data_IF_596787430704
#
_entry.id   IF_596787430704
#
_cell.length_a   1.000
_cell.length_b   1.000
_cell.length_c   1.000
_cell.angle_alpha   90.00
_cell.angle_beta   90.00
_cell.angle_gamma   90.00
#
_symmetry.space_group_name_H-M   'P 1'
#
loop_
_entity.id
_entity.type
_entity.pdbx_description
1 polymer ?
#
# COMPACT_ATOMS: atom_id res chain seq x y z
N UNK A 1 35.04 -108.11 -18.39
CA UNK A 1 33.69 -108.06 -19.38
C UNK A 1 32.61 -107.43 -18.48
N UNK A 2 33.14 -105.84 -18.56
CA UNK A 2 32.07 -104.35 -17.66
C UNK A 2 30.72 -104.57 -18.30
N UNK A 3 29.63 -104.33 -17.56
CA UNK A 3 28.43 -103.95 -17.92
C UNK A 3 28.11 -102.41 -17.69
N UNK A 4 28.24 -101.14 -18.29
CA UNK A 4 28.01 -99.89 -18.12
C UNK A 4 25.98 -99.84 -17.75
N UNK A 5 25.64 -99.46 -16.87
CA UNK A 5 24.13 -99.06 -16.74
C UNK A 5 23.85 -98.07 -17.24
N UNK A 6 22.55 -97.73 -17.86
CA UNK A 6 22.79 -96.03 -18.10
C UNK A 6 21.68 -95.26 -17.20
N UNK A 7 22.15 -94.43 -16.65
CA UNK A 7 21.32 -93.37 -16.27
C UNK A 7 20.11 -92.66 -16.40
N UNK A 8 19.12 -92.93 -15.11
CA UNK A 8 17.92 -92.39 -16.16
C UNK A 8 18.13 -91.25 -15.42
N UNK A 9 18.19 -89.58 -16.12
CA UNK A 9 17.78 -88.21 -16.21
C UNK A 9 16.68 -87.96 -15.79
N UNK A 10 15.97 -88.13 -14.45
CA UNK A 10 14.44 -87.32 -14.12
C UNK A 10 14.67 -85.76 -14.47
N UNK A 11 13.71 -85.41 -15.27
CA UNK A 11 13.48 -83.90 -15.79
C UNK A 11 12.50 -83.24 -14.13
N UNK A 12 13.05 -82.53 -13.77
CA UNK A 12 12.10 -81.72 -12.46
C UNK A 12 11.35 -81.02 -13.27
N UNK A 13 10.35 -80.53 -13.42
CA UNK A 13 9.54 -79.15 -14.16
C UNK A 13 9.97 -77.87 -12.90
N UNK A 14 10.41 -76.88 -13.89
CA UNK A 14 10.90 -75.90 -13.82
C UNK A 14 9.49 -75.02 -13.18
N UNK A 15 9.16 -74.90 -12.36
CA UNK A 15 7.63 -73.82 -11.60
C UNK A 15 8.84 -72.57 -11.88
N UNK A 16 7.87 -71.67 -12.88
CA UNK A 16 7.90 -70.12 -12.81
C UNK A 16 7.38 -69.51 -11.95
N UNK A 17 8.00 -68.92 -11.25
CA UNK A 17 7.64 -67.88 -9.84
C UNK A 17 7.51 -66.73 -10.98
N UNK A 18 6.18 -66.19 -11.40
CA UNK A 18 6.07 -64.72 -11.13
C UNK A 18 6.06 -63.83 -10.16
N UNK A 19 7.30 -63.21 -10.23
CA UNK A 19 7.50 -61.90 -9.12
C UNK A 19 6.91 -61.01 -9.79
N UNK A 20 6.06 -60.56 -9.33
CA UNK A 20 5.11 -59.13 -9.60
C UNK A 20 6.07 -58.07 -8.83
N UNK A 21 6.96 -57.46 -9.69
CA UNK A 21 7.36 -56.04 -8.78
C UNK A 21 6.19 -55.19 -9.03
N UNK A 22 5.38 -54.91 -8.01
CA UNK A 22 4.65 -53.60 -7.46
C UNK A 22 5.60 -52.61 -7.44
N UNK A 23 5.15 -52.16 -8.52
CA UNK A 23 5.83 -50.44 -8.85
C UNK A 23 5.47 -49.60 -7.74
N UNK A 24 5.51 -49.07 -6.37
CA UNK A 24 5.05 -48.47 -5.78
C UNK A 24 5.09 -47.08 -5.84
N UNK A 25 4.09 -46.11 -6.64
CA UNK A 25 4.47 -44.68 -6.90
C UNK A 25 4.46 -44.60 -5.59
N UNK A 26 5.46 -43.76 -4.99
CA UNK A 26 5.85 -42.77 -3.91
C UNK A 26 5.15 -41.76 -4.64
N UNK A 27 4.73 -40.77 -4.39
CA UNK A 27 3.46 -39.62 -4.33
C UNK A 27 4.45 -38.81 -3.54
N UNK A 28 5.72 -38.26 -3.93
CA UNK A 28 6.10 -37.23 -3.34
C UNK A 28 5.52 -36.09 -2.77
N UNK A 29 5.44 -35.54 -1.66
CA UNK A 29 4.51 -34.51 -1.29
C UNK A 29 5.12 -33.48 -2.54
N UNK A 30 4.37 -32.72 -3.61
CA UNK A 30 4.32 -31.36 -4.03
C UNK A 30 4.46 -30.40 -3.02
N UNK A 31 5.59 -30.35 -2.55
CA UNK A 31 6.12 -29.02 -1.69
C UNK A 31 4.96 -28.19 -2.41
N UNK A 32 3.91 -27.56 -1.77
CA UNK A 32 3.64 -26.26 -2.11
C UNK A 32 4.65 -25.01 -2.01
N UNK A 33 5.35 -24.95 -3.26
CA UNK A 33 6.11 -23.62 -3.33
C UNK A 33 5.34 -22.23 -2.61
N UNK A 34 5.61 -22.08 -1.28
CA UNK A 34 4.94 -20.55 -0.93
C UNK A 34 5.80 -20.05 -1.64
N UNK A 35 5.96 -19.44 -2.81
CA UNK A 35 5.50 -18.28 -3.10
C UNK A 35 5.25 -17.79 -5.07
N UNK A 36 4.12 -17.84 -5.00
CA UNK A 36 3.38 -17.13 -6.06
C UNK A 36 3.13 -16.22 -6.01
N UNK A 37 4.10 -15.32 -5.77
CA UNK A 37 3.65 -13.51 -5.03
C UNK A 37 3.68 -13.01 -6.25
N UNK A 38 2.74 -13.60 -7.34
CA UNK A 38 2.35 -12.65 -9.02
C UNK A 38 2.26 -11.43 -8.54
N UNK A 39 2.91 -10.74 -8.83
CA UNK A 39 2.71 -9.21 -9.18
C UNK A 39 2.20 -9.01 -10.85
N UNK A 40 0.69 -9.30 -10.29
CA UNK A 40 -0.26 -8.79 -11.96
C UNK A 40 0.05 -7.18 -12.27
N UNK A 41 0.34 -7.01 -13.08
CA UNK A 41 0.87 -5.53 -13.78
C UNK A 41 -0.40 -5.26 -14.77
N UNK A 42 -0.77 -4.41 -14.25
CA UNK A 42 -2.29 -3.31 -14.89
C UNK A 42 -1.89 -2.38 -15.65
N UNK A 43 -1.26 -2.92 -16.37
CA UNK A 43 -0.87 -2.39 -17.71
C UNK A 43 -2.12 -1.86 -18.42
N UNK A 44 -2.87 -2.14 -18.53
CA UNK A 44 -4.34 -1.97 -19.99
C UNK A 44 -5.35 -1.24 -19.01
N UNK A 45 -5.96 -0.72 -19.44
CA UNK A 45 -7.26 0.19 -18.90
C UNK A 45 -8.25 -0.82 -18.39
N UNK A 46 -8.34 -1.63 -18.41
CA UNK A 46 -9.44 -2.76 -18.25
C UNK A 46 -8.90 -3.66 -16.99
N UNK A 47 -7.80 -4.15 -16.80
CA UNK A 47 -7.39 -4.44 -15.53
C UNK A 47 -6.71 -3.55 -14.59
N UNK A 48 -6.28 -1.82 -15.31
CA UNK A 48 -6.48 -1.35 -14.14
C UNK A 48 -7.89 -0.71 -13.51
N UNK A 49 -8.95 -1.11 -13.86
CA UNK A 49 -10.68 -0.34 -13.69
C UNK A 49 -10.06 0.26 -12.45
N UNK A 50 -10.14 -0.26 -11.96
CA UNK A 50 -11.00 -0.83 -10.30
C UNK A 50 -9.72 0.43 -9.44
N UNK A 51 -8.35 0.36 -10.04
CA UNK A 51 -7.09 0.89 -9.03
C UNK A 51 -6.72 2.46 -9.89
N UNK A 52 -7.70 3.41 -10.39
CA UNK A 52 -7.57 4.13 -10.80
C UNK A 52 -7.23 5.53 -9.85
N UNK A 53 -8.06 5.51 -8.39
CA UNK A 53 -7.53 5.64 -7.54
C UNK A 53 -6.04 5.49 -6.53
N UNK A 54 -5.68 4.24 -6.79
CA UNK A 54 -4.07 5.10 -6.87
C UNK A 54 -3.45 5.22 -7.80
N UNK A 55 -2.07 6.46 -7.44
CA UNK A 55 -1.61 6.98 -8.22
C UNK A 55 0.52 7.30 -8.39
N UNK A 56 0.65 7.42 -8.85
CA UNK A 56 2.36 7.53 -8.90
C UNK A 56 2.18 9.15 -8.35
N UNK A 57 3.29 9.84 -7.70
CA UNK A 57 3.41 10.75 -6.76
C UNK A 57 5.09 11.03 -7.62
N UNK A 58 4.83 12.16 -8.25
CA UNK A 58 6.35 12.35 -8.90
C UNK A 58 6.58 13.75 -7.76
N UNK A 59 7.96 13.34 -7.33
CA UNK A 59 8.58 14.16 -6.59
C UNK A 59 9.18 14.87 -6.38
N UNK A 60 9.11 16.07 -6.95
CA UNK A 60 10.29 17.59 -7.73
C UNK A 60 10.79 16.79 -8.89
N UNK A 61 10.43 15.76 -9.93
CA UNK A 61 11.01 15.43 -10.95
C UNK A 61 12.47 14.70 -10.68
N UNK A 62 12.61 13.89 -9.28
CA UNK A 62 13.49 13.54 -9.30
C UNK A 62 13.56 12.47 -8.76
N UNK A 63 12.67 11.87 -8.77
CA UNK A 63 11.80 10.68 -7.62
C UNK A 63 10.73 10.14 -8.10
N UNK A 64 9.69 9.20 -7.19
CA UNK A 64 8.84 8.91 -7.23
C UNK A 64 8.31 8.22 -5.98
N UNK A 65 7.31 7.86 -5.57
CA UNK A 65 6.12 7.23 -4.31
C UNK A 65 5.17 6.90 -5.44
N UNK A 66 4.15 5.73 -4.44
CA UNK A 66 2.84 5.43 -4.47
C UNK A 66 1.83 6.61 -3.81
N UNK A 67 0.92 6.91 -3.83
CA UNK A 67 -0.50 7.47 -2.92
C UNK A 67 -1.81 6.89 -3.57
N UNK A 68 -2.62 6.61 -2.82
CA UNK A 68 -4.23 6.62 -3.31
C UNK A 68 -5.00 7.63 -2.73
N UNK A 69 -5.99 8.05 -3.44
CA UNK A 69 -7.27 9.15 -2.87
C UNK A 69 -8.05 8.17 -2.42
N UNK A 70 -8.29 8.98 -0.93
CA UNK A 70 -9.13 8.64 0.39
C UNK A 70 -10.06 9.30 -0.13
N UNK A 71 -10.61 10.80 -0.75
CA UNK A 71 -11.64 11.80 -0.71
C UNK A 71 -11.06 12.52 -2.15
N UNK A 72 -12.06 13.15 -2.58
CA UNK A 72 -12.01 13.94 -3.60
C UNK A 72 -11.02 14.58 -3.97
N UNK A 73 -10.27 15.20 -2.93
CA UNK A 73 -8.84 16.46 -2.84
C UNK A 73 -8.16 15.58 -1.89
N UNK A 74 -8.09 14.34 -1.16
CA UNK A 74 -7.56 13.71 -0.45
C UNK A 74 -6.37 12.65 -0.80
N UNK A 75 -4.98 12.28 -0.68
CA UNK A 75 -3.95 11.36 -1.30
C UNK A 75 -3.52 10.98 0.43
N UNK A 76 -3.37 10.08 0.53
CA UNK A 76 -2.93 8.70 1.42
C UNK A 76 -1.72 8.50 0.79
N UNK A 77 -0.44 8.74 1.65
CA UNK A 77 1.24 8.55 1.02
C UNK A 77 1.53 8.21 2.62
N UNK A 78 3.32 8.02 2.72
CA UNK A 78 3.82 7.93 3.38
C UNK A 78 4.76 9.21 3.43
N UNK A 79 4.80 8.99 4.91
CA UNK A 79 5.59 10.48 5.36
C UNK A 79 7.36 10.53 5.13
N UNK A 80 7.91 9.96 4.65
CA UNK A 80 9.13 10.14 4.08
C UNK A 80 8.93 10.33 2.51
N UNK A 81 7.93 9.62 1.75
CA UNK A 81 7.98 10.73 0.73
C UNK A 81 7.70 12.28 0.02
N UNK A 82 7.79 12.59 1.75
CA UNK A 82 7.79 14.43 1.50
C UNK A 82 9.28 14.55 2.22
N UNK A 83 10.14 14.08 2.25
CA UNK A 83 11.65 14.60 2.08
C UNK A 83 12.31 13.81 1.33
N UNK A 84 13.44 15.11 0.59
CA UNK A 84 14.97 14.89 0.14
C UNK A 84 15.58 13.59 0.68
N UNK A 85 16.09 12.44 0.43
CA UNK A 85 17.31 11.71 0.31
C UNK A 85 18.46 12.19 1.29
N UNK A 86 19.01 12.72 0.57
CA UNK A 86 20.46 13.48 0.31
C UNK A 86 20.76 14.68 1.39
N UNK A 87 19.76 15.83 1.43
CA UNK A 87 19.53 16.74 2.52
C UNK A 87 19.40 16.92 3.48
N UNK A 88 18.04 15.01 3.74
CA UNK A 88 17.10 15.23 4.87
C UNK A 88 16.17 16.50 4.60
N UNK A 89 15.57 17.33 3.87
CA UNK A 89 14.81 18.24 4.07
C UNK A 89 13.16 18.27 3.77
N UNK A 90 12.37 18.65 3.87
CA UNK A 90 11.30 18.78 4.04
C UNK A 90 11.01 19.10 2.43
N UNK A 91 10.51 18.31 1.42
CA UNK A 91 10.13 19.00 -0.06
C UNK A 91 8.83 19.32 0.38
N UNK A 92 9.16 20.80 -0.69
CA UNK A 92 8.00 22.08 -0.91
C UNK A 92 6.86 20.99 -1.52
N UNK A 93 5.36 21.23 -0.79
CA UNK A 93 4.40 20.66 -1.53
C UNK A 93 3.71 20.69 -2.59
N UNK A 94 4.30 22.15 -3.54
CA UNK A 94 4.02 22.37 -4.51
C UNK A 94 4.71 21.91 -5.68
N UNK A 95 6.13 21.31 -5.96
CA UNK A 95 6.52 20.76 -6.59
C UNK A 95 6.37 19.00 -6.79
N UNK A 96 5.23 18.55 -6.00
CA UNK A 96 4.86 16.90 -5.74
C UNK A 96 3.64 17.10 -6.52
N UNK A 97 3.72 15.76 -7.49
CA UNK A 97 2.34 15.90 -8.64
C UNK A 97 1.59 14.73 -8.48
N UNK A 98 0.51 14.44 -8.13
CA UNK A 98 -0.32 12.97 -8.44
C UNK A 98 -0.86 12.66 -9.54
N UNK A 99 -0.34 11.85 -9.99
CA UNK A 99 -0.46 11.43 -11.08
C UNK A 99 -1.63 10.00 -10.77
N UNK A 100 -3.04 10.65 -10.87
CA UNK A 100 -4.37 9.17 -10.72
C UNK A 100 -4.24 8.22 -11.66
N UNK A 101 -3.97 6.78 -11.52
CA UNK A 101 -4.13 5.59 -12.51
C UNK A 101 -2.89 6.09 -13.32
N UNK A 102 -1.97 6.22 -13.15
CA UNK A 102 -1.00 6.54 -14.62
C UNK A 102 0.00 5.20 -15.14
N UNK A 103 -0.24 5.30 -16.20
CA UNK A 103 0.24 3.88 -17.41
C UNK A 103 0.46 4.60 -18.82
N UNK A 104 1.64 3.57 -18.87
CA UNK A 104 2.22 3.83 -20.27
C UNK A 104 2.57 5.50 -20.55
N UNK A 105 2.56 6.18 -19.29
CA UNK A 105 3.21 7.61 -19.89
C UNK A 105 1.76 8.68 -19.73
N UNK A 106 0.78 8.54 -18.95
CA UNK A 106 -0.75 8.90 -19.45
C UNK A 106 -1.48 8.90 -18.03
N UNK A 107 -1.73 9.24 -17.31
CA UNK A 107 -2.05 9.53 -16.32
C UNK A 107 -4.33 9.57 -16.18
N UNK A 108 -5.24 9.00 -15.92
CA UNK A 108 -6.58 9.83 -15.74
C UNK A 108 -6.62 10.50 -14.86
N UNK A 109 -5.58 11.22 -14.74
CA UNK A 109 -5.71 12.93 -13.98
C UNK A 109 -5.27 13.35 -13.46
N UNK A 110 -4.11 14.60 -13.29
CA UNK A 110 -2.51 15.12 -12.85
C UNK A 110 -3.06 16.28 -12.05
N UNK A 111 -2.78 16.16 -10.71
CA UNK A 111 -2.85 17.47 -9.52
C UNK A 111 -1.52 17.25 -8.88
N UNK A 112 -1.46 18.80 -8.53
CA UNK A 112 -0.44 19.68 -8.09
C UNK A 112 -1.04 18.80 -6.86
N UNK A 113 -0.05 19.43 -5.83
CA UNK A 113 -0.21 19.58 -4.16
C UNK A 113 -0.53 20.50 -3.80
N UNK A 114 -1.36 21.20 -3.15
CA UNK A 114 -1.50 22.77 -2.39
C UNK A 114 -1.16 22.37 -1.12
N UNK A 115 -1.12 21.34 -0.03
CA UNK A 115 -0.57 21.20 0.87
C UNK A 115 -0.39 19.58 1.51
N UNK A 116 0.42 19.70 2.50
CA UNK A 116 0.36 18.75 2.80
C UNK A 116 0.68 18.31 4.37
N UNK A 117 0.33 17.10 5.20
CA UNK A 117 0.64 16.70 6.66
C UNK A 117 1.27 15.71 6.86
N UNK A 118 2.37 15.76 7.72
CA UNK A 118 2.33 14.17 8.35
C UNK A 118 2.28 14.16 9.57
N UNK A 119 2.45 13.02 9.71
CA UNK A 119 2.38 12.82 11.39
C UNK A 119 3.42 13.36 12.48
N UNK A 120 3.30 14.08 13.15
CA UNK A 120 3.38 15.05 14.51
C UNK A 120 4.76 14.11 14.62
N UNK A 121 4.82 12.55 15.04
CA UNK A 121 5.76 12.17 15.72
C UNK A 121 6.46 11.52 14.92
N UNK A 122 6.69 11.59 13.34
CA UNK A 122 7.25 11.26 12.68
C UNK A 122 8.69 12.18 12.23
N UNK A 123 10.06 11.24 11.99
CA UNK A 123 11.27 11.57 12.36
C UNK A 123 11.63 11.33 11.20
N UNK A 124 12.19 12.07 10.18
CA UNK A 124 13.04 11.46 9.47
C UNK A 124 14.94 11.34 9.11
N UNK A 125 15.28 10.50 10.33
CA UNK A 125 16.49 10.00 10.35
C UNK A 125 17.33 9.49 9.62
N UNK A 126 17.09 8.74 8.68
CA UNK A 126 17.42 7.84 7.91
C UNK A 126 17.78 6.66 8.18
N UNK A 127 16.79 6.43 9.63
CA UNK A 127 17.14 4.83 9.87
C UNK A 127 15.78 4.09 10.03
N UNK A 128 15.35 3.05 10.04
CA UNK A 128 14.33 2.51 9.91
C UNK A 128 13.75 1.36 11.49
N UNK A 129 12.71 2.19 12.08
CA UNK A 129 12.66 1.92 13.60
C UNK A 129 11.24 1.47 13.45
N UNK A 130 10.58 0.72 14.43
CA UNK A 130 9.05 1.23 14.54
C UNK A 130 8.61 1.68 14.96
N UNK A 131 8.92 2.93 15.40
CA UNK A 131 8.51 3.86 15.66
C UNK A 131 8.14 4.77 14.74
N UNK A 132 9.42 4.82 13.45
CA UNK A 132 9.42 5.46 12.26
C UNK A 132 8.18 5.04 11.79
N UNK A 133 8.22 3.90 11.45
CA UNK A 133 7.25 2.78 10.71
C UNK A 133 5.91 3.47 11.21
N UNK A 134 5.88 3.42 12.15
CA UNK A 134 4.06 3.45 12.89
C UNK A 134 3.89 5.23 12.32
N UNK A 135 4.36 5.82 12.37
CA UNK A 135 4.13 7.15 12.32
C UNK A 135 4.30 7.83 10.58
N UNK A 136 5.05 7.20 9.41
CA UNK A 136 5.43 7.31 8.40
C UNK A 136 4.14 7.18 7.80
N UNK A 137 2.97 8.24 7.73
CA UNK A 137 2.08 8.05 7.05
C UNK A 137 2.05 10.23 6.74
N UNK A 138 1.14 10.24 5.86
CA UNK A 138 0.96 11.42 5.63
C UNK A 138 -0.68 11.61 4.47
N UNK A 139 -0.88 12.94 4.97
CA UNK A 139 -1.64 12.93 3.67
C UNK A 139 -1.28 14.38 2.78
N UNK A 140 -1.51 14.65 1.76
CA UNK A 140 -1.58 15.41 0.41
C UNK A 140 -2.81 16.37 -0.14
N UNK A 141 -3.43 17.29 -0.20
CA UNK A 141 -4.50 18.00 -0.02
C UNK A 141 -4.17 18.36 -1.64
N UNK A 142 -5.23 18.01 -2.60
CA UNK A 142 -4.51 18.33 -3.75
C UNK A 142 -4.98 20.00 -4.43
N UNK A 143 -4.87 20.75 -5.26
CA UNK A 143 -5.18 22.07 -5.77
C UNK A 143 -6.28 21.96 -6.18
N UNK A 144 -6.91 21.40 -6.66
CA UNK A 144 -8.40 20.79 -7.22
C UNK A 144 -8.66 19.37 -7.30
N UNK A 145 -9.86 19.37 -6.58
CA UNK A 145 -10.47 17.48 -6.60
C UNK A 145 -10.77 17.07 -7.81
N UNK A 146 -10.44 15.43 -7.45
CA UNK A 146 -10.69 14.50 -8.61
C UNK A 146 -12.50 14.30 -8.57
N UNK A 147 -13.48 14.70 -9.25
CA UNK A 147 -14.71 14.61 -9.56
C UNK A 147 -15.39 13.74 -10.88
N UNK A 148 -14.31 12.95 -11.43
CA UNK A 148 -15.12 12.03 -12.42
C UNK A 148 -15.66 10.80 -12.00
N UNK A 149 -16.21 9.93 -12.54
CA UNK A 149 -16.84 8.65 -12.27
C UNK A 149 -15.60 7.87 -12.28
N UNK A 150 -14.21 7.73 -13.11
CA UNK A 150 -13.60 6.57 -13.04
C UNK A 150 -12.70 6.40 -12.03
N UNK A 151 -12.28 7.93 -10.94
CA UNK A 151 -11.42 7.87 -10.09
C UNK A 151 -11.97 7.93 -8.79
N UNK A 152 -12.42 6.79 -8.40
CA UNK A 152 -13.37 6.71 -7.15
C UNK A 152 -12.54 6.80 -6.42
N UNK A 153 -12.47 7.21 -4.79
CA UNK A 153 -11.57 7.11 -3.60
C UNK A 153 -12.14 6.17 -3.37
N UNK A 154 -10.79 5.50 -2.66
CA UNK A 154 -10.72 4.40 -1.40
C UNK A 154 -11.78 4.70 -0.09
N UNK A 155 -12.54 3.80 0.23
CA UNK A 155 -12.55 3.99 1.83
C UNK A 155 -11.48 3.42 2.31
N UNK A 156 -11.27 3.77 4.63
CA UNK A 156 -10.63 3.03 4.78
C UNK A 156 -10.92 2.47 5.60
N UNK A 157 -10.30 1.16 6.03
CA UNK A 157 -10.69 0.17 7.30
C UNK A 157 -9.90 0.50 8.51
N UNK A 158 -10.30 -0.48 9.52
CA UNK A 158 -9.33 -0.91 10.51
C UNK A 158 -8.35 -1.88 9.70
N UNK A 159 -7.47 -2.09 10.91
CA UNK A 159 -6.01 -2.81 10.77
C UNK A 159 -6.58 -4.72 11.02
N UNK A 160 -6.37 -5.06 9.86
CA UNK A 160 -6.71 -6.38 9.74
C UNK A 160 -5.57 -7.69 10.87
N UNK A 161 -5.91 -8.52 11.16
CA UNK A 161 -5.39 -9.44 11.62
C UNK A 161 -4.35 -10.61 11.37
N UNK A 162 -3.60 -10.83 12.64
CA UNK A 162 -2.71 -11.71 11.78
C UNK A 162 -3.42 -12.67 10.92
N UNK A 163 -2.59 -13.47 9.97
CA UNK A 163 -2.91 -14.38 8.97
C UNK A 163 -4.30 -13.44 8.34
N UNK A 164 -4.88 -13.10 8.33
CA UNK A 164 -5.34 -11.73 7.40
C UNK A 164 -5.09 -11.70 5.67
N UNK A 165 -5.78 -12.01 4.48
CA UNK A 165 -5.19 -11.62 3.36
C UNK A 165 -5.37 -10.52 2.75
N UNK A 166 -4.53 -10.08 2.58
CA UNK A 166 -4.22 -8.49 1.87
C UNK A 166 -3.74 -8.56 0.71
N UNK A 167 -3.54 -7.37 -0.02
CA UNK A 167 -2.91 -7.46 -1.31
C UNK A 167 -2.01 -5.58 -1.44
N UNK A 168 -1.28 -5.16 -1.88
CA UNK A 168 -0.92 -4.01 -2.40
C UNK A 168 -1.10 -3.95 -3.88
N UNK A 169 -1.31 -2.26 -4.06
CA UNK A 169 -1.02 -2.09 -5.50
C UNK A 169 -0.30 -0.86 -5.58
N UNK A 170 0.71 -1.02 -6.42
CA UNK A 170 2.04 -0.03 -6.22
C UNK A 170 2.65 0.14 -8.08
N UNK A 171 3.58 1.34 -7.61
CA UNK A 171 4.28 1.26 -8.48
C UNK A 171 5.83 0.61 -7.90
N UNK A 172 6.83 0.65 -8.70
CA UNK A 172 7.89 0.37 -8.38
C UNK A 172 9.22 0.55 -9.38
N UNK A 173 10.15 0.93 -9.50
CA UNK A 173 11.62 1.10 -10.05
C UNK A 173 11.64 0.36 -10.80
N UNK A 174 11.24 -0.66 -11.14
CA UNK A 174 11.12 -1.71 -12.15
C UNK A 174 9.90 -2.15 -12.86
N UNK A 175 8.79 -1.04 -12.26
CA UNK A 175 7.48 -1.07 -12.99
C UNK A 175 6.66 0.15 -12.38
N UNK A 176 7.57 1.61 -13.34
CA UNK A 176 7.38 2.75 -12.86
C UNK A 176 5.91 2.85 -13.79
N UNK A 177 5.74 2.43 -15.08
CA UNK A 177 5.00 2.87 -16.24
C UNK A 177 3.49 2.19 -16.28
N UNK A 178 3.48 1.47 -14.99
CA UNK A 178 1.78 0.91 -14.85
C UNK A 178 2.25 0.54 -13.08
N UNK A 179 1.23 0.95 -12.35
CA UNK A 179 0.88 -0.04 -11.04
C UNK A 179 1.26 -2.00 -10.99
N UNK A 180 1.37 -2.43 -10.30
CA UNK A 180 1.17 -3.71 -10.18
C UNK A 180 0.41 -4.01 -8.80
N UNK A 181 -0.50 -4.94 -9.18
CA UNK A 181 -1.71 -5.77 -7.95
C UNK A 181 -0.62 -6.98 -7.30
N UNK A 182 -0.38 -7.34 -6.14
CA UNK A 182 -0.23 -8.54 -5.45
C UNK A 182 -1.43 -8.53 -4.34
N UNK A 183 -2.18 -9.78 -4.65
CA UNK A 183 -4.04 -9.88 -4.08
C UNK A 183 -3.28 -11.08 -3.00
N UNK A 184 -2.00 -11.76 -2.74
CA UNK A 184 -1.83 -12.97 -2.64
C UNK A 184 -1.08 -13.05 -1.06
N UNK A 185 -1.02 -11.42 -0.73
CA UNK A 185 -0.17 -11.17 0.59
C UNK A 185 -1.02 -11.60 2.16
N UNK A 186 -0.12 -12.05 3.22
CA UNK A 186 -1.03 -12.01 4.51
C UNK A 186 -0.44 -11.09 5.50
N UNK A 187 -1.01 -10.91 6.25
CA UNK A 187 -0.31 -10.27 7.54
C UNK A 187 0.40 -11.50 8.48
N UNK A 188 1.53 -11.18 8.53
CA UNK A 188 2.49 -11.91 8.90
C UNK A 188 2.40 -11.89 10.92
N UNK A 189 2.46 -10.61 10.69
CA UNK A 189 2.38 -10.31 12.43
C UNK A 189 1.74 -8.61 12.48
N UNK A 190 1.45 -8.22 13.61
CA UNK A 190 1.01 -6.90 14.37
C UNK A 190 1.53 -6.62 15.34
N UNK A 191 2.61 -5.72 15.41
CA UNK A 191 3.55 -5.03 16.61
C UNK A 191 3.62 -3.44 17.16
N UNK A 192 3.44 -3.15 17.94
CA UNK A 192 3.64 -1.51 18.47
C UNK A 192 3.26 -0.90 17.20
N UNK A 193 1.84 -0.54 16.43
CA UNK A 193 1.44 -0.28 15.43
C UNK A 193 1.52 -0.58 14.18
N UNK A 194 2.63 -1.56 14.07
CA UNK A 194 2.86 -1.59 12.81
C UNK A 194 2.49 -2.93 11.89
N UNK A 195 2.50 -2.99 10.92
CA UNK A 195 2.21 -4.51 10.21
C UNK A 195 3.32 -5.33 9.96
N UNK A 196 3.28 -6.44 9.52
CA UNK A 196 4.86 -6.92 9.28
C UNK A 196 3.71 -7.95 8.16
N UNK A 197 4.19 -7.92 6.62
CA UNK A 197 3.97 -8.25 5.61
C UNK A 197 4.53 -9.11 5.10
N UNK A 198 3.75 -10.00 3.84
CA UNK A 198 4.58 -11.00 2.64
C UNK A 198 4.34 -10.46 1.59
N UNK A 199 3.76 -9.49 1.24
CA UNK A 199 4.12 -8.51 -0.04
C UNK A 199 5.39 -8.57 -0.12
N UNK A 200 5.61 -8.70 -1.31
CA UNK A 200 6.80 -8.05 -2.51
C UNK A 200 6.57 -6.28 -2.47
N UNK A 201 7.58 -5.48 -1.86
CA UNK A 201 7.82 -4.55 -2.19
C UNK A 201 9.16 -4.35 -2.67
N UNK A 202 9.09 -2.62 -3.20
CA UNK A 202 10.68 -2.32 -3.50
C UNK A 202 10.59 -0.78 -3.79
N UNK A 203 11.75 0.14 -4.55
CA UNK A 203 11.75 1.48 -4.30
C UNK A 203 10.67 1.96 -5.26
N UNK A 204 9.65 2.89 -4.97
CA UNK A 204 8.68 3.61 -5.29
C UNK A 204 6.99 2.77 -5.12
N UNK A 205 7.26 1.79 -4.13
CA UNK A 205 6.38 1.01 -3.54
C UNK A 205 6.01 1.63 -2.15
N UNK A 206 6.95 2.76 -2.07
CA UNK A 206 6.91 3.52 -0.57
C UNK A 206 5.32 4.44 -0.82
N UNK A 207 4.46 4.33 0.22
CA UNK A 207 3.21 4.93 0.45
C UNK A 207 1.85 4.19 -0.26
N UNK A 208 2.50 3.10 -0.96
CA UNK A 208 1.78 2.43 -1.57
C UNK A 208 0.25 2.03 -0.64
N UNK A 209 -0.75 1.85 -1.09
CA UNK A 209 -1.82 1.33 -0.24
C UNK A 209 -2.07 0.22 0.24
N UNK A 210 -2.43 -0.64 0.92
CA UNK A 210 -2.66 -1.96 1.50
C UNK A 210 -3.76 -1.75 1.81
N UNK A 211 -4.63 -2.79 0.92
CA UNK A 211 -5.83 -3.30 0.81
C UNK A 211 -6.76 -4.43 1.41
N UNK A 212 -7.36 -4.46 2.18
CA UNK A 212 -8.33 -5.47 3.19
C UNK A 212 -8.97 -6.06 1.76
N UNK A 213 -9.84 -7.19 1.35
CA UNK A 213 -10.74 -7.53 0.88
C UNK A 213 -12.12 -8.40 0.93
N UNK A 214 -12.11 -8.20 2.65
CA UNK A 214 -13.08 -8.99 3.33
C UNK A 214 -14.37 -8.26 3.46
N UNK A 215 -14.68 -7.08 3.22
CA UNK A 215 -16.15 -6.68 2.84
C UNK A 215 -16.37 -6.15 1.64
N UNK A 216 -15.81 -7.20 0.23
CA UNK A 216 -16.49 -7.10 -0.84
C UNK A 216 -15.71 -6.34 -1.72
N UNK A 217 -15.80 -4.97 -1.61
CA UNK A 217 -14.80 -3.78 -2.23
C UNK A 217 -13.63 -3.19 -1.62
N UNK A 218 -12.47 -3.27 -2.32
CA UNK A 218 -11.22 -3.09 -1.25
C UNK A 218 -11.18 -2.15 -0.54
N UNK A 219 -10.24 -2.21 0.80
CA UNK A 219 -10.58 -0.97 1.30
C UNK A 219 -8.85 -0.59 1.82
N UNK A 220 -8.64 0.63 1.96
CA UNK A 220 -7.23 0.62 2.56
C UNK A 220 -7.47 0.62 3.85
N UNK A 221 -6.35 -0.39 4.61
CA UNK A 221 -5.74 -0.78 5.96
C UNK A 221 -4.84 -0.39 6.13
N UNK A 222 -3.67 -0.01 5.38
CA UNK A 222 -2.37 0.33 5.99
C UNK A 222 -2.10 0.51 4.61
N UNK A 223 -0.25 1.66 4.68
CA UNK A 223 0.24 2.43 4.16
C UNK A 223 1.93 1.87 3.85
N UNK A 224 2.27 1.21 3.35
CA UNK A 224 3.52 0.61 3.03
C UNK A 224 5.07 2.05 3.25
N UNK A 225 5.54 1.13 4.20
CA UNK A 225 6.50 2.28 4.56
C UNK A 225 8.17 1.60 4.65
N UNK A 226 8.42 0.45 4.54
CA UNK A 226 9.91 0.01 4.41
C UNK A 226 9.35 -1.38 3.94
N UNK A 227 10.53 -1.68 3.73
CA UNK A 227 11.12 -3.39 3.25
C UNK A 227 11.66 -3.75 4.40
N UNK A 228 11.91 -4.90 5.33
CA UNK A 228 12.99 -5.37 6.20
C UNK A 228 13.04 -7.11 5.53
N UNK A 229 14.13 -7.80 6.36
CA UNK A 229 13.93 -8.83 6.64
C UNK A 229 14.09 -9.77 7.78
N UNK A 230 12.93 -10.46 7.96
CA UNK A 230 12.51 -11.00 9.67
C UNK A 230 12.70 -12.65 8.86
N UNK A 231 14.19 -13.04 9.86
CA UNK A 231 14.39 -14.77 9.54
C UNK A 231 14.50 -15.48 8.06
N UNK A 232 15.65 -14.37 7.36
CA UNK A 232 15.77 -15.16 5.92
C UNK A 232 14.81 -14.09 5.09
N UNK A 233 13.31 -13.70 5.50
CA UNK A 233 12.18 -13.27 4.70
C UNK A 233 12.29 -12.15 4.50
N UNK A 234 11.92 -11.56 3.02
CA UNK A 234 11.36 -10.27 3.00
C UNK A 234 10.25 -9.98 3.26
N UNK A 235 10.00 -8.91 3.90
CA UNK A 235 9.10 -8.30 4.58
C UNK A 235 8.59 -7.22 4.04
N UNK A 236 7.19 -6.25 3.88
CA UNK A 236 6.61 -5.37 3.90
C UNK A 236 6.41 -4.95 5.33
N UNK A 237 6.67 -3.59 5.56
CA UNK A 237 6.48 -3.19 6.92
C UNK A 237 5.29 -2.01 6.46
N UNK A 238 4.08 -1.68 7.22
CA UNK A 238 2.91 -1.20 6.85
C UNK A 238 2.33 0.23 8.67
N UNK A 239 2.54 1.17 7.72
CA UNK A 239 1.89 2.28 8.95
C UNK A 239 0.52 1.70 9.57
N UNK A 240 0.17 1.71 10.80
CA UNK A 240 -1.36 2.20 11.46
C UNK A 240 -2.09 3.28 10.78
N UNK A 241 -3.11 3.13 10.61
CA UNK A 241 -3.68 4.05 9.31
C UNK A 241 -5.17 4.68 10.52
N UNK A 242 -5.86 4.05 11.45
CA UNK A 242 -7.43 4.83 11.45
C UNK A 242 -6.93 6.17 12.70
N UNK A 243 -6.23 5.55 13.47
CA UNK A 243 -6.11 6.89 14.81
C UNK A 243 -5.36 7.62 14.25
N UNK A 244 -4.35 7.67 13.20
CA UNK A 244 -3.43 8.55 12.86
C UNK A 244 -3.87 9.03 11.44
N UNK A 245 -4.80 8.79 10.80
CA UNK A 245 -5.47 9.36 10.01
C UNK A 245 -6.42 10.17 10.22
N UNK A 246 -7.29 10.28 11.71
CA UNK A 246 -7.91 11.27 12.42
C UNK A 246 -7.54 12.27 12.67
N UNK A 247 -6.20 12.03 13.16
CA UNK A 247 -5.10 13.16 13.66
C UNK A 247 -4.60 14.49 12.43
N UNK A 248 -4.24 13.43 11.23
CA UNK A 248 -3.49 14.24 9.93
C UNK A 248 -4.81 15.18 9.29
N UNK A 249 -6.18 14.09 9.60
CA UNK A 249 -7.32 15.11 9.05
C UNK A 249 -7.77 16.07 9.67
N UNK A 250 -7.81 16.23 10.94
CA UNK A 250 -7.67 17.29 12.02
C UNK A 250 -6.66 18.76 11.98
N UNK A 251 -5.25 18.24 11.98
CA UNK A 251 -4.53 19.11 11.53
C UNK A 251 -4.68 19.71 9.80
N UNK A 252 -5.07 19.34 8.72
CA UNK A 252 -5.49 19.67 7.79
C UNK A 252 -6.46 20.90 7.96
N UNK A 253 -7.89 20.46 8.80
CA UNK A 253 -8.79 21.28 8.63
C UNK A 253 -7.92 22.24 9.63
N UNK A 254 -7.37 22.06 10.78
CA UNK A 254 -7.04 23.45 11.67
C UNK A 254 -5.96 24.29 10.87
N UNK A 255 -5.52 23.45 9.96
CA UNK A 255 -4.55 24.82 9.12
C UNK A 255 -5.10 25.76 7.87
N UNK A 256 -6.58 24.95 8.07
CA UNK A 256 -7.88 26.06 7.00
C UNK A 256 -8.16 27.25 7.82
N UNK A 257 -8.09 27.34 9.07
CA UNK A 257 -8.96 28.02 9.93
C UNK A 257 -7.55 29.27 10.53
N UNK A 258 -6.31 28.57 10.26
CA UNK A 258 -5.81 29.13 10.12
C UNK A 258 -4.90 29.62 9.71
N UNK A 259 -4.97 29.91 8.43
CA UNK A 259 -4.75 30.63 7.11
C UNK A 259 -4.99 32.13 7.16
N UNK A 260 -4.40 32.88 7.54
CA UNK A 260 -4.43 34.15 7.61
C UNK A 260 -5.82 35.39 7.61
N UNK A 261 -6.40 35.44 8.60
CA UNK A 261 -7.66 36.22 8.50
C UNK A 261 -7.37 37.90 7.65
N UNK A 262 -7.48 38.18 6.10
CA UNK A 262 -7.06 39.37 5.69
C UNK A 262 -6.78 40.31 6.99
N UNK A 263 -5.99 41.48 6.99
CA UNK A 263 -5.56 42.26 8.01
C UNK A 263 -7.01 43.56 8.34
N UNK A 264 -8.29 43.26 8.91
CA UNK A 264 -9.34 44.05 9.53
C UNK A 264 -10.19 43.33 9.58
N UNK A 265 -10.46 42.19 9.72
CA UNK A 265 -11.62 41.13 10.31
C UNK A 265 -11.77 40.98 11.79
N UNK A 266 -12.18 42.02 12.43
CA UNK A 266 -12.30 41.80 13.71
C UNK A 266 -12.75 40.73 13.95
N UNK A 267 -12.41 39.53 15.26
CA UNK A 267 -13.29 38.67 15.44
C UNK A 267 -13.93 39.22 16.61
N UNK A 268 -15.46 38.99 16.05
CA UNK A 268 -16.86 39.57 16.86
C UNK A 268 -16.90 38.17 17.93
N UNK A 269 -16.53 38.14 19.11
CA UNK A 269 -17.05 37.96 20.46
C UNK A 269 -18.35 37.64 20.21
N UNK A 270 -18.77 36.51 20.40
CA UNK A 270 -20.10 36.41 20.66
C UNK A 270 -20.70 36.42 22.21
N UNK A 271 -21.07 37.68 22.53
CA UNK A 271 -20.81 37.61 24.01
C UNK A 271 -21.06 39.20 24.81
N UNK A 272 -20.35 40.31 23.94
CA UNK A 272 -19.99 41.83 24.19
C UNK A 272 -21.42 42.51 23.93
N UNK A 273 -22.39 42.72 24.65
CA UNK A 273 -23.57 43.30 24.47
C UNK A 273 -22.59 44.87 23.80
N UNK A 274 -22.59 45.57 23.01
CA UNK A 274 -22.41 46.55 22.30
C UNK A 274 -23.51 48.00 22.73
N UNK A 275 -23.42 48.60 23.35
CA UNK A 275 -24.35 49.97 24.27
C UNK A 275 -24.22 50.82 23.34
N UNK A 276 -24.39 51.59 22.17
CA UNK A 276 -24.41 52.69 21.01
C UNK A 276 -24.35 52.08 20.00
N UNK A 277 -25.16 51.84 19.37
CA UNK A 277 -25.57 51.82 18.03
C UNK A 277 -27.02 53.00 17.77
N UNK A 278 -26.71 54.41 18.08
CA UNK A 278 -27.63 55.73 17.34
C UNK A 278 -27.47 55.28 15.65
N UNK A 279 -28.41 54.69 15.56
CA UNK A 279 -28.94 54.60 14.36
C UNK A 279 -30.16 55.87 14.54
N UNK A 280 -29.65 57.09 13.66
CA UNK A 280 -30.69 58.13 13.57
C UNK A 280 -31.46 57.90 12.57
N UNK A 281 -32.90 57.36 12.37
CA UNK A 281 -33.61 57.71 11.20
C UNK A 281 -33.82 59.05 11.14
N UNK A 282 -33.97 59.67 9.46
CA UNK A 282 -34.35 60.93 9.59
C UNK A 282 -35.95 60.74 8.84
N UNK A 283 -37.29 61.16 9.53
CA UNK A 283 -38.27 60.62 8.87
C UNK A 283 -38.33 62.34 8.22
N UNK A 284 -39.37 61.97 6.88
CA UNK A 284 -39.69 63.40 5.92
C UNK A 284 -40.60 63.31 6.18
#
# INVERSE_FOLDING_TARGET
>A
MSVKKPIRQRMLPLAAALVSIGLACVAAPTGASADDSRLQRLETTEAGRDWQAVGRLDVNGEGFCTGALIAPDLVLTAAHCLYDRDSRTRIAPQTIEFLAGWRNGRASAYRSIRQAVIHPSYIYDGKVSTDRVRNDIALLQLQRPIRNTTVMPFETDQRPQKGARIGVVSYAHDRSEAPSLQDVCAVMARQEGVLVMSCDVDYGSSGAPVFSFDAGRPKIVSVVSAKAEVSGQQVALGSALAEELALLRAQLTGSRIGGQMPPGVGRVKVGERRSNSGAKFISQ
#
